data_IF_579320897108
#
_entry.id   IF_579320897108
#
_cell.length_a   1.000
_cell.length_b   1.000
_cell.length_c   1.000
_cell.angle_alpha   90.00
_cell.angle_beta   90.00
_cell.angle_gamma   90.00
#
_symmetry.space_group_name_H-M   'P 1'
#
loop_
_entity.id
_entity.type
_entity.pdbx_description
1 polymer ?
#
# COMPACT_ATOMS: atom_id res chain seq x y z
N UNK A 1 -7.23 25.68 13.72
CA UNK A 1 -7.35 24.78 12.43
C UNK A 1 -7.88 23.57 13.35
N UNK A 2 -9.57 23.36 12.36
CA UNK A 2 -10.91 22.32 13.48
C UNK A 2 -10.16 21.29 13.25
N UNK A 3 -10.05 19.89 14.60
CA UNK A 3 -10.15 18.41 13.70
C UNK A 3 -11.12 18.38 13.10
N UNK A 4 -11.39 18.03 11.81
CA UNK A 4 -13.05 17.78 11.52
C UNK A 4 -13.33 16.16 11.98
N UNK A 5 -13.83 16.24 12.65
CA UNK A 5 -14.81 14.46 13.18
C UNK A 5 -14.63 13.78 12.29
N UNK A 6 -14.17 12.60 12.59
CA UNK A 6 -14.02 11.29 12.16
C UNK A 6 -15.63 10.86 12.44
N UNK A 7 -16.52 10.92 10.89
CA UNK A 7 -17.32 10.03 10.96
C UNK A 7 -16.77 8.71 10.75
N UNK A 8 -17.38 8.14 11.88
CA UNK A 8 -17.14 6.25 11.71
C UNK A 8 -18.25 6.22 10.87
N UNK A 9 -18.16 5.56 9.94
CA UNK A 9 -18.77 4.43 8.63
C UNK A 9 -19.08 3.54 9.58
N UNK A 10 -20.79 3.49 9.64
CA UNK A 10 -21.42 1.83 10.36
C UNK A 10 -21.05 1.29 9.87
N UNK A 11 -20.23 0.15 10.21
CA UNK A 11 -19.76 -0.93 9.29
C UNK A 11 -20.94 -2.08 9.63
N UNK A 12 -21.15 -3.10 8.67
CA UNK A 12 -22.57 -3.95 8.48
C UNK A 12 -22.40 -5.10 8.92
N UNK A 13 -20.70 -5.67 9.17
CA UNK A 13 -20.52 -6.88 9.72
C UNK A 13 -19.49 -6.34 10.35
N UNK A 14 -19.01 -7.64 11.69
CA UNK A 14 -17.95 -7.82 12.15
C UNK A 14 -16.18 -7.60 11.79
N UNK A 15 -15.81 -6.70 12.71
CA UNK A 15 -14.36 -6.57 12.15
C UNK A 15 -13.39 -8.15 12.10
N UNK A 16 -12.61 -8.50 11.52
CA UNK A 16 -12.21 -9.19 11.32
C UNK A 16 -10.62 -8.74 11.00
N UNK A 17 -9.59 -9.66 10.92
CA UNK A 17 -8.31 -9.58 10.74
C UNK A 17 -7.95 -8.43 9.43
N UNK A 18 -8.79 -9.54 8.17
CA UNK A 18 -8.81 -8.50 7.15
C UNK A 18 -9.01 -7.01 7.28
N UNK A 19 -9.70 -6.68 7.93
CA UNK A 19 -10.50 -4.93 8.01
C UNK A 19 -9.25 -4.48 8.39
N UNK A 20 -8.49 -4.88 9.71
CA UNK A 20 -7.58 -4.36 10.23
C UNK A 20 -5.88 -4.29 9.04
N UNK A 21 -5.83 -5.36 8.29
CA UNK A 21 -5.07 -4.99 7.39
C UNK A 21 -5.10 -4.20 6.25
N UNK A 22 -6.94 -3.78 5.71
CA UNK A 22 -6.83 -2.88 4.80
C UNK A 22 -7.09 -1.98 4.77
N UNK A 23 -7.66 -2.06 6.53
CA UNK A 23 -7.16 0.19 7.21
C UNK A 23 -5.86 0.33 7.04
N UNK A 24 -4.93 -0.77 7.23
CA UNK A 24 -3.42 0.00 7.47
C UNK A 24 -2.89 0.07 5.77
N UNK A 25 -3.47 -0.52 4.64
CA UNK A 25 -3.37 -0.61 3.70
C UNK A 25 -4.40 0.99 3.16
N UNK A 26 -5.46 1.46 3.42
CA UNK A 26 -5.53 2.95 3.18
C UNK A 26 -5.35 4.01 3.74
N UNK A 27 -4.38 3.44 4.83
CA UNK A 27 -3.72 4.00 5.45
C UNK A 27 -2.44 4.70 5.01
N UNK A 28 -1.78 3.71 4.29
CA UNK A 28 -0.50 3.48 3.57
C UNK A 28 -0.53 3.90 2.38
N UNK A 29 -1.66 3.93 1.48
CA UNK A 29 -1.92 4.29 0.29
C UNK A 29 -2.72 5.96 0.18
N UNK A 30 -3.06 6.33 1.49
CA UNK A 30 -3.85 7.96 1.50
C UNK A 30 -5.15 7.24 0.89
N UNK A 31 -5.67 5.86 0.67
CA UNK A 31 -6.59 5.86 0.29
C UNK A 31 -8.01 5.92 1.12
N UNK A 32 -9.10 6.09 0.43
CA UNK A 32 -10.43 6.46 0.85
C UNK A 32 -11.50 5.06 1.47
N UNK A 33 -10.91 3.70 0.97
CA UNK A 33 -11.52 2.81 1.13
C UNK A 33 -10.83 1.48 0.46
N UNK A 34 -10.75 0.08 0.73
CA UNK A 34 -10.19 -0.87 0.05
C UNK A 34 -11.06 -1.44 0.62
N UNK A 35 -11.19 -2.71 -0.17
CA UNK A 35 -12.09 -4.28 -0.71
C UNK A 35 -11.11 -5.28 -0.35
N UNK A 36 -11.18 -6.24 -0.38
CA UNK A 36 -10.97 -7.98 -0.50
C UNK A 36 -11.66 -8.42 -1.21
N UNK A 37 -11.95 -9.15 -2.57
CA UNK A 37 -12.65 -9.42 -2.81
C UNK A 37 -11.91 -10.72 -3.45
N UNK A 38 -12.40 -11.98 -3.73
CA UNK A 38 -12.81 -13.57 -3.82
C UNK A 38 -12.71 -13.67 -5.51
N UNK A 39 -12.63 -15.08 -6.05
CA UNK A 39 -12.67 -14.72 -7.42
C UNK A 39 -14.20 -14.72 -8.32
N UNK A 40 -14.95 -15.43 -6.99
CA UNK A 40 -16.84 -14.69 -7.76
C UNK A 40 -17.09 -13.41 -7.91
N UNK A 41 -16.48 -12.72 -7.32
CA UNK A 41 -16.66 -11.12 -6.87
C UNK A 41 -17.40 -10.47 -5.53
N UNK A 42 -17.19 -11.46 -5.17
CA UNK A 42 -17.43 -11.42 -3.35
C UNK A 42 -17.02 -10.70 -2.43
N UNK A 43 -17.14 -9.88 -2.23
CA UNK A 43 -16.21 -8.98 -0.95
C UNK A 43 -16.20 -9.32 0.56
N UNK A 44 -15.22 -10.06 0.55
CA UNK A 44 -14.50 -10.86 1.41
C UNK A 44 -14.64 -10.19 2.62
N UNK A 45 -14.29 -8.82 2.94
CA UNK A 45 -13.93 -7.78 3.62
C UNK A 45 -13.59 -6.60 3.36
N UNK A 46 -13.96 -5.55 4.05
CA UNK A 46 -13.41 -3.94 3.50
C UNK A 46 -12.77 -2.78 4.71
N UNK A 47 -12.34 -1.89 4.51
CA UNK A 47 -12.37 -0.92 5.16
C UNK A 47 -12.21 0.29 4.40
N UNK A 48 -12.29 1.02 5.57
CA UNK A 48 -12.48 2.87 4.74
C UNK A 48 -12.98 3.51 5.30
N UNK A 49 -13.78 4.58 4.70
CA UNK A 49 -14.45 6.15 4.83
C UNK A 49 -15.50 5.91 3.98
N UNK A 50 -16.11 4.99 3.69
CA UNK A 50 -17.16 5.17 2.33
C UNK A 50 -18.39 4.10 2.63
N UNK A 51 -19.82 4.61 2.58
CA UNK A 51 -20.30 3.23 2.64
C UNK A 51 -20.16 1.56 2.26
N UNK A 52 -20.40 0.61 3.21
CA UNK A 52 -20.41 -0.69 2.81
C UNK A 52 -20.89 -1.04 1.29
N UNK A 53 -21.90 -0.58 0.89
CA UNK A 53 -22.53 -0.66 -0.56
C UNK A 53 -21.46 -0.64 -1.64
N UNK A 54 -21.57 0.76 -1.27
CA UNK A 54 -20.16 1.43 -2.52
C UNK A 54 -18.90 0.79 -2.32
N UNK A 55 -18.40 0.47 -1.57
CA UNK A 55 -17.46 -0.24 -1.79
C UNK A 55 -17.66 -1.70 -2.38
N UNK A 56 -18.22 -2.26 -2.20
CA UNK A 56 -18.79 -3.53 -2.27
C UNK A 56 -19.30 -3.65 -3.92
N UNK A 57 -20.05 -2.49 -4.10
CA UNK A 57 -20.40 -2.35 -5.30
C UNK A 57 -19.57 -2.18 -6.39
N UNK A 58 -18.65 -0.90 -6.22
CA UNK A 58 -17.17 -0.82 -6.91
C UNK A 58 -16.49 -2.19 -6.47
N UNK A 59 -16.01 -2.88 -5.72
CA UNK A 59 -15.46 -4.28 -5.80
C UNK A 59 -15.91 -4.66 -6.42
N UNK A 60 -16.85 -5.54 -6.88
CA UNK A 60 -17.85 -6.69 -7.79
C UNK A 60 -17.47 -6.13 -9.11
N UNK A 61 -17.56 -4.98 -9.20
CA UNK A 61 -17.53 -4.49 -10.49
C UNK A 61 -16.13 -4.38 -11.21
N UNK A 62 -14.87 -3.78 -10.60
CA UNK A 62 -13.72 -3.01 -10.43
C UNK A 62 -12.94 -4.91 -10.78
N UNK A 63 -13.14 -5.93 -9.96
CA UNK A 63 -12.96 -7.52 -10.01
C UNK A 63 -13.35 -8.12 -11.31
N UNK A 64 -14.39 -8.05 -12.41
CA UNK A 64 -15.12 -8.30 -13.24
C UNK A 64 -13.92 -7.63 -14.84
N UNK A 65 -13.53 -6.23 -14.04
CA UNK A 65 -12.65 -5.50 -15.34
C UNK A 65 -11.16 -6.32 -15.12
N UNK A 66 -10.70 -6.85 -14.19
CA UNK A 66 -9.63 -7.63 -14.32
C UNK A 66 -9.56 -8.84 -14.72
N UNK A 67 -10.82 -9.24 -14.75
CA UNK A 67 -11.29 -11.02 -15.31
C UNK A 67 -11.55 -10.64 -16.34
N UNK A 68 -12.21 -9.58 -17.24
CA UNK A 68 -11.88 -9.36 -18.73
C UNK A 68 -10.81 -8.68 -19.09
N UNK A 69 -9.97 -7.77 -18.21
CA UNK A 69 -8.66 -7.96 -19.03
C UNK A 69 -8.14 -9.20 -19.35
N UNK A 70 -7.92 -9.79 -18.21
CA UNK A 70 -6.85 -10.90 -18.38
C UNK A 70 -7.70 -11.74 -19.50
N UNK A 71 -8.69 -12.42 -20.03
CA UNK A 71 -9.52 -12.57 -20.92
C UNK A 71 -9.02 -12.76 -21.98
N UNK A 72 -8.81 -11.13 -22.40
CA UNK A 72 -8.66 -10.42 -23.59
C UNK A 72 -7.91 -11.28 -24.05
N UNK A 73 -8.28 -11.24 -25.63
CA UNK A 73 -7.30 -11.51 -26.56
C UNK A 73 -5.97 -10.95 -27.37
N UNK A 74 -5.42 -10.72 -26.26
CA UNK A 74 -4.34 -9.03 -26.52
C UNK A 74 -3.06 -9.65 -25.64
N UNK A 75 -2.00 -9.77 -26.44
CA UNK A 75 -0.73 -10.63 -25.97
C UNK A 75 -0.16 -9.77 -24.68
N UNK A 76 0.04 -10.31 -23.56
CA UNK A 76 0.78 -9.98 -22.02
C UNK A 76 -1.00 -9.28 -21.15
N UNK A 77 -2.00 -9.72 -21.84
CA UNK A 77 -3.31 -9.09 -21.04
C UNK A 77 -3.53 -10.20 -19.87
N UNK A 78 -3.10 -11.83 -20.03
CA UNK A 78 -3.36 -12.34 -19.75
C UNK A 78 -2.41 -12.18 -17.70
N UNK A 79 -1.29 -11.80 -17.78
CA UNK A 79 -0.53 -11.12 -16.91
C UNK A 79 -0.68 -10.09 -16.51
N UNK A 80 -1.98 -9.39 -16.66
CA UNK A 80 -1.76 -8.25 -15.58
C UNK A 80 -2.32 -8.44 -14.25
N UNK A 81 -1.48 -8.00 -13.18
CA UNK A 81 -1.71 -7.82 -11.89
C UNK A 81 -2.44 -6.46 -11.46
N UNK A 82 -2.13 -5.34 -12.23
CA UNK A 82 -2.66 -4.08 -11.54
C UNK A 82 -3.48 -3.25 -12.86
N UNK A 83 -4.43 -2.72 -12.06
CA UNK A 83 -5.34 -1.59 -13.24
C UNK A 83 -5.61 -0.31 -12.46
N UNK A 84 -5.37 0.31 -12.99
CA UNK A 84 -5.66 1.87 -12.55
C UNK A 84 -6.75 2.27 -13.61
N UNK A 85 -8.18 2.36 -12.41
CA UNK A 85 -8.86 3.79 -13.34
C UNK A 85 -9.10 5.03 -12.64
N UNK A 86 -9.25 5.98 -13.79
CA UNK A 86 -9.35 7.71 -13.30
C UNK A 86 -10.75 7.79 -13.81
N UNK A 87 -11.64 8.34 -12.79
CA UNK A 87 -12.92 8.63 -13.49
C UNK A 87 -13.40 9.90 -13.46
N UNK A 88 -14.49 10.96 -13.65
CA UNK A 88 -14.04 12.28 -13.34
C UNK A 88 -14.04 12.67 -12.05
N UNK A 89 -14.92 11.55 -11.00
CA UNK A 89 -14.88 11.66 -9.71
C UNK A 89 -14.20 11.41 -8.70
N UNK A 90 -13.74 9.61 -9.02
CA UNK A 90 -12.92 8.64 -8.64
C UNK A 90 -11.88 8.74 -8.98
N UNK A 91 -10.57 7.60 -8.08
CA UNK A 91 -10.04 6.90 -8.85
C UNK A 91 -9.65 5.38 -8.05
N UNK A 92 -9.31 4.50 -8.92
CA UNK A 92 -9.46 2.81 -8.08
C UNK A 92 -7.84 2.68 -8.68
N UNK A 93 -7.56 1.40 -7.73
CA UNK A 93 -6.46 0.91 -8.20
C UNK A 93 -7.11 -0.90 -7.74
N UNK A 94 -6.90 -1.74 -8.95
CA UNK A 94 -7.44 -3.01 -8.49
C UNK A 94 -6.13 -4.00 -8.99
N UNK A 95 -6.00 -4.80 -7.54
CA UNK A 95 -4.72 -5.50 -7.26
C UNK A 95 -4.47 -7.07 -6.96
N UNK A 96 -4.47 -7.95 -8.63
CA UNK A 96 -4.83 -9.65 -8.23
C UNK A 96 -3.94 -9.47 -7.24
N UNK A 97 -4.24 -10.81 -6.12
CA UNK A 97 -3.86 -11.48 -5.59
C UNK A 97 -3.73 -12.87 -6.13
N UNK A 98 -3.22 -14.00 -5.73
CA UNK A 98 -3.00 -15.70 -5.63
C UNK A 98 -4.49 -16.06 -5.53
N UNK A 99 -4.61 -17.04 -6.48
CA UNK A 99 -6.01 -18.02 -6.01
C UNK A 99 -7.33 -17.06 -6.72
N UNK A 100 -7.12 -16.08 -8.03
CA UNK A 100 -7.90 -15.55 -8.31
C UNK A 100 -8.62 -14.21 -6.95
N UNK A 101 -8.16 -14.20 -6.02
CA UNK A 101 -8.33 -12.74 -5.29
C UNK A 101 -8.09 -11.63 -5.77
N UNK A 102 -8.19 -10.07 -5.33
CA UNK A 102 -7.87 -9.20 -5.70
C UNK A 102 -8.01 -7.91 -4.30
N UNK A 103 -7.35 -7.10 -4.18
CA UNK A 103 -7.78 -5.87 -3.85
C UNK A 103 -8.41 -4.89 -4.22
N UNK A 104 -9.48 -3.82 -4.39
CA UNK A 104 -10.02 -2.95 -4.42
C UNK A 104 -9.67 -1.75 -3.82
N UNK A 105 -9.09 -0.59 -4.29
CA UNK A 105 -8.44 0.67 -3.28
C UNK A 105 -9.31 1.27 -3.82
N UNK A 106 -9.95 2.34 -3.85
CA UNK A 106 -10.95 3.54 -3.92
C UNK A 106 -9.83 4.90 -3.56
N UNK A 107 -8.81 5.14 -4.25
CA UNK A 107 -7.86 6.78 -4.18
C UNK A 107 -8.85 7.63 -3.81
N UNK A 108 -7.79 8.74 -3.77
CA UNK A 108 -8.12 10.27 -3.38
C UNK A 108 -8.53 10.58 -5.12
N UNK A 109 -9.08 11.42 -5.91
CA UNK A 109 -9.71 12.11 -6.53
C UNK A 109 -8.33 12.28 -7.58
N UNK A 110 -8.05 12.07 -8.85
CA UNK A 110 -7.04 12.28 -9.45
C UNK A 110 -5.67 11.57 -9.03
N UNK A 111 -5.55 10.92 -7.92
CA UNK A 111 -4.79 10.19 -7.76
C UNK A 111 -4.84 9.06 -8.41
N UNK A 112 -3.48 8.19 -8.88
CA UNK A 112 -2.99 7.00 -9.53
C UNK A 112 -2.09 6.56 -8.85
N UNK A 113 -1.79 6.92 -8.01
CA UNK A 113 -0.58 6.71 -7.28
C UNK A 113 -0.71 5.58 -5.92
N UNK A 114 -0.22 4.74 -5.57
CA UNK A 114 -0.14 3.84 -3.97
C UNK A 114 1.33 3.60 -3.30
N UNK A 115 0.83 3.48 -2.46
CA UNK A 115 2.76 3.01 -2.25
C UNK A 115 2.82 1.31 -2.31
N UNK A 116 3.91 1.22 -2.81
CA UNK A 116 4.65 -0.15 -3.43
C UNK A 116 4.68 -1.07 -2.63
N UNK A 117 5.46 -0.44 -1.48
CA UNK A 117 5.58 -0.96 -0.05
C UNK A 117 4.51 -1.17 1.14
N UNK A 118 3.68 -0.42 1.02
CA UNK A 118 1.90 -0.60 1.25
C UNK A 118 1.29 -1.53 1.21
N UNK A 119 1.34 -1.60 -0.79
CA UNK A 119 0.80 -2.82 -1.20
C UNK A 119 0.78 -4.34 -0.80
N UNK A 120 2.63 -3.92 -1.06
CA UNK A 120 3.29 -5.64 -1.11
C UNK A 120 3.22 -6.05 0.43
N UNK A 121 3.64 -5.38 1.50
CA UNK A 121 2.82 -6.00 2.79
C UNK A 121 1.19 -6.25 3.15
N UNK A 122 0.28 -5.84 2.69
CA UNK A 122 -0.69 -5.91 2.70
C UNK A 122 -1.34 -7.50 2.00
N UNK A 123 -0.24 -7.38 0.67
CA UNK A 123 -0.46 -8.36 0.06
C UNK A 123 0.37 -10.03 0.66
N UNK A 124 1.34 -9.68 1.36
CA UNK A 124 1.70 -10.46 1.98
C UNK A 124 0.89 -11.01 3.44
N UNK A 125 0.14 -10.24 4.41
CA UNK A 125 -0.40 -10.34 5.18
C UNK A 125 -1.86 -10.85 5.06
N UNK A 126 -2.77 -10.62 3.55
CA UNK A 126 -3.78 -10.77 3.55
C UNK A 126 -3.74 -12.38 3.06
N UNK A 127 -2.67 -12.80 1.71
CA UNK A 127 -2.43 -14.08 1.32
C UNK A 127 -1.92 -15.18 2.65
N UNK A 128 -1.38 -14.78 3.27
CA UNK A 128 -0.76 -15.33 4.93
C UNK A 128 -2.57 -15.82 6.23
N UNK A 129 -3.35 -14.72 5.61
CA UNK A 129 -4.24 -14.94 6.65
C UNK A 129 -5.38 -15.65 5.93
N UNK A 130 -5.59 -15.44 4.75
CA UNK A 130 -6.13 -16.57 4.08
C UNK A 130 -6.23 -17.69 3.64
N UNK A 131 -4.30 -18.32 3.92
CA UNK A 131 -4.57 -19.46 3.36
C UNK A 131 -3.79 -19.34 1.56
N UNK A 132 -3.92 -18.38 1.27
CA UNK A 132 -3.61 -18.29 -0.01
C UNK A 132 -2.10 -18.44 -0.81
N UNK A 133 -1.92 -18.71 -1.85
CA UNK A 133 -0.82 -18.97 -2.88
C UNK A 133 -0.06 -17.88 -2.76
N UNK A 134 1.13 -17.75 -2.34
CA UNK A 134 2.02 -16.31 -2.72
C UNK A 134 1.83 -15.70 -4.30
N UNK A 135 1.84 -14.72 -4.83
CA UNK A 135 2.14 -14.44 -5.64
C UNK A 135 3.54 -13.56 -6.17
N UNK A 136 4.01 -13.85 -4.73
CA UNK A 136 5.13 -12.26 -4.36
C UNK A 136 6.55 -13.31 -4.15
N UNK A 137 7.56 -13.06 -5.15
CA UNK A 137 9.01 -13.85 -4.77
C UNK A 137 8.81 -13.83 -3.04
N UNK A 138 9.31 -15.17 -3.27
CA UNK A 138 10.40 -15.38 -1.94
C UNK A 138 11.49 -14.20 -1.65
N UNK A 139 11.52 -13.59 -0.38
CA UNK A 139 12.82 -13.61 -0.31
C UNK A 139 13.31 -11.65 -0.44
N UNK A 140 12.06 -10.79 -0.72
CA UNK A 140 12.22 -9.66 -0.94
C UNK A 140 12.29 -9.10 0.35
N UNK A 141 13.07 -8.25 0.55
CA UNK A 141 12.96 -7.25 1.92
C UNK A 141 12.07 -6.69 2.63
N UNK A 142 11.96 -6.55 4.07
CA UNK A 142 10.87 -6.11 4.80
C UNK A 142 11.33 -4.76 4.81
N UNK A 143 9.98 -4.41 4.56
CA UNK A 143 9.89 -2.67 5.01
C UNK A 143 9.00 -2.44 6.11
N UNK A 144 9.26 -1.71 6.95
CA UNK A 144 8.55 -1.01 7.62
C UNK A 144 8.28 0.65 7.69
N UNK A 145 6.82 0.66 7.84
CA UNK A 145 6.94 2.50 7.54
C UNK A 145 7.47 3.10 8.59
N UNK A 146 8.32 4.21 8.45
CA UNK A 146 8.74 5.30 9.48
C UNK A 146 8.14 6.74 9.52
N UNK A 147 8.78 7.38 10.25
CA UNK A 147 8.25 8.71 10.27
C UNK A 147 9.37 9.01 10.20
N UNK A 148 9.54 9.88 9.13
CA UNK A 148 11.09 10.98 9.16
C UNK A 148 10.75 12.40 8.75
N UNK A 149 11.97 13.03 9.31
CA UNK A 149 12.00 14.72 9.81
C UNK A 149 12.74 14.89 8.15
N UNK A 150 12.35 15.34 7.34
CA UNK A 150 13.33 15.59 6.19
C UNK A 150 14.42 17.05 6.21
N UNK A 151 15.84 17.06 5.86
CA UNK A 151 16.46 17.75 6.04
C UNK A 151 16.04 19.55 5.68
N UNK A 152 15.87 20.76 6.33
CA UNK A 152 15.55 21.31 5.74
C UNK A 152 16.36 21.85 4.35
N UNK A 153 17.55 21.76 4.32
CA UNK A 153 17.96 22.01 2.46
C UNK A 153 17.69 20.91 1.45
N UNK A 154 17.20 19.85 1.74
CA UNK A 154 16.89 19.39 0.93
C UNK A 154 15.41 18.28 1.32
N UNK A 155 13.99 18.78 1.13
CA UNK A 155 12.91 17.82 1.66
C UNK A 155 13.35 16.26 1.24
N UNK A 156 13.95 15.39 0.15
CA UNK A 156 14.10 14.28 0.00
C UNK A 156 15.15 13.65 0.65
N UNK A 157 15.82 14.79 1.80
CA UNK A 157 17.05 14.25 2.19
C UNK A 157 16.48 13.19 4.01
N UNK A 158 16.59 12.29 4.37
CA UNK A 158 16.35 12.39 6.16
C UNK A 158 17.28 12.90 6.65
N UNK A 159 16.65 13.51 7.91
CA UNK A 159 17.56 14.18 9.04
C UNK A 159 17.19 13.35 10.27
N UNK A 160 16.18 12.93 10.27
CA UNK A 160 15.86 12.38 11.76
C UNK A 160 14.39 11.52 11.32
N UNK A 161 14.73 10.37 12.53
CA UNK A 161 13.54 9.34 11.98
C UNK A 161 13.43 9.02 13.50
N UNK A 162 11.47 8.61 13.55
CA UNK A 162 10.86 8.30 14.71
C UNK A 162 11.03 6.87 14.78
N UNK A 163 11.57 6.53 16.36
CA UNK A 163 11.49 5.23 16.55
C UNK A 163 11.30 5.50 18.32
N UNK A 164 11.08 3.96 18.55
CA UNK A 164 10.31 3.74 20.36
C UNK A 164 10.36 5.11 21.46
N UNK A 165 9.22 5.79 20.44
CA UNK A 165 9.03 6.96 21.10
C UNK A 165 9.23 8.63 20.98
N UNK A 166 10.91 8.45 20.45
CA UNK A 166 11.64 9.19 20.09
C UNK A 166 12.04 9.88 19.17
N UNK A 167 12.28 11.11 18.72
CA UNK A 167 13.76 11.09 17.38
C UNK A 167 14.59 11.37 17.71
N UNK A 168 15.11 10.41 16.36
CA UNK A 168 16.84 10.40 16.11
C UNK A 168 17.08 10.71 15.27
N UNK A 169 18.60 11.52 15.19
CA UNK A 169 18.94 12.25 14.00
C UNK A 169 19.58 11.23 13.65
N UNK A 170 19.85 11.29 11.86
CA UNK A 170 20.58 10.46 11.22
C UNK A 170 21.53 10.95 10.42
N UNK A 171 22.51 10.44 10.21
CA UNK A 171 23.66 10.69 9.33
C UNK A 171 23.71 9.70 8.20
N UNK A 172 23.25 10.55 7.01
CA UNK A 172 23.04 9.87 5.41
C UNK A 172 24.60 9.31 5.03
N UNK A 173 25.17 7.80 5.38
CA UNK A 173 26.39 7.92 4.66
C UNK A 173 26.51 7.30 3.02
N UNK A 174 25.25 7.50 2.60
CA UNK A 174 25.49 7.47 0.52
C UNK A 174 24.10 7.25 0.65
N UNK A 175 23.81 6.76 -1.52
CA UNK A 175 22.49 6.21 -1.79
C UNK A 175 22.83 4.83 -1.56
N UNK A 176 21.42 4.61 -1.58
CA UNK A 176 21.33 3.21 -1.89
C UNK A 176 20.60 2.68 -2.70
N UNK A 177 21.02 1.72 -3.48
CA UNK A 177 21.02 1.34 -4.51
C UNK A 177 20.27 -0.50 -4.66
N UNK A 178 19.33 -0.65 -4.98
CA UNK A 178 18.65 -1.80 -5.12
C UNK A 178 17.51 -2.21 -6.05
N UNK A 179 17.52 -3.22 -7.12
CA UNK A 179 16.78 -3.98 -7.99
C UNK A 179 15.47 -3.50 -7.48
N UNK A 180 15.38 -3.51 -5.89
CA UNK A 180 13.79 -3.24 -5.44
C UNK A 180 13.16 -2.22 -5.34
N UNK A 181 14.33 -0.97 -5.71
CA UNK A 181 13.98 0.19 -5.92
C UNK A 181 12.45 0.39 -7.26
N UNK A 182 11.70 0.80 -7.43
CA UNK A 182 11.30 1.39 -8.24
C UNK A 182 11.45 2.98 -8.39
N UNK A 183 11.30 3.35 -10.15
CA UNK A 183 11.43 4.22 -10.82
C UNK A 183 10.83 5.50 -9.97
N UNK A 184 11.71 6.76 -9.86
CA UNK A 184 11.50 7.83 -8.59
C UNK A 184 11.42 7.42 -7.11
N UNK A 185 11.80 6.94 -6.49
CA UNK A 185 12.19 6.40 -5.58
C UNK A 185 13.52 6.66 -5.41
N UNK A 186 13.80 7.04 -3.83
CA UNK A 186 15.31 7.37 -3.65
C UNK A 186 15.78 6.89 -2.24
N UNK A 187 16.58 6.43 -2.69
CA UNK A 187 17.57 5.12 -1.05
C UNK A 187 18.22 5.91 -0.66
N UNK A 188 18.47 5.56 0.26
CA UNK A 188 19.71 6.15 1.61
C UNK A 188 19.89 5.28 2.37
N UNK A 189 21.48 5.25 2.52
CA UNK A 189 21.83 4.12 4.06
C UNK A 189 22.75 5.18 4.50
N UNK A 190 21.85 4.72 5.73
CA UNK A 190 22.07 5.71 6.99
C UNK A 190 22.80 5.22 8.38
N UNK A 191 23.03 6.14 9.31
CA UNK A 191 23.75 5.59 10.33
C UNK A 191 22.99 6.48 11.56
N UNK A 192 22.49 5.54 12.31
CA UNK A 192 21.73 5.95 13.59
C UNK A 192 23.33 6.62 14.92
N UNK A 193 22.69 6.98 15.65
CA UNK A 193 23.82 7.82 16.78
C UNK A 193 23.84 6.48 17.63
N UNK A 194 23.33 5.36 17.45
CA UNK A 194 24.19 4.37 18.78
C UNK A 194 24.98 3.45 17.55
N UNK A 195 24.80 3.93 15.88
CA UNK A 195 25.92 3.35 14.92
C UNK A 195 25.26 2.37 14.51
N UNK A 196 24.22 1.89 14.67
CA UNK A 196 23.35 0.63 13.81
C UNK A 196 22.62 1.76 12.45
N UNK A 197 23.13 0.67 11.46
CA UNK A 197 23.12 1.13 10.03
C UNK A 197 21.65 0.69 9.55
N UNK A 198 21.04 1.68 8.80
CA UNK A 198 19.51 1.32 8.47
C UNK A 198 19.65 1.48 6.60
N UNK A 199 19.19 1.05 6.01
CA UNK A 199 18.58 1.70 4.48
C UNK A 199 17.35 2.26 4.55
N UNK A 200 16.71 3.64 4.00
CA UNK A 200 15.78 3.93 3.96
C UNK A 200 15.29 4.72 2.22
N UNK A 201 14.21 4.50 2.62
CA UNK A 201 13.26 4.76 0.69
C UNK A 201 12.11 5.75 1.23
N UNK A 202 12.40 6.66 0.61
CA UNK A 202 11.44 7.42 -0.13
C UNK A 202 10.65 7.08 -1.29
N UNK A 203 9.42 6.76 -1.23
CA UNK A 203 8.39 6.59 -2.26
C UNK A 203 8.27 8.14 -3.02
N UNK A 204 7.62 8.10 -4.12
CA UNK A 204 6.97 9.17 -4.68
C UNK A 204 6.02 10.05 -4.04
N UNK A 205 4.87 9.52 -3.09
CA UNK A 205 3.58 9.47 -2.49
C UNK A 205 4.60 10.47 -1.45
N UNK A 206 6.13 10.41 -1.21
CA UNK A 206 6.85 11.07 0.31
C UNK A 206 6.27 10.08 1.45
N UNK A 207 6.03 8.74 1.39
CA UNK A 207 6.28 8.08 2.10
C UNK A 207 7.67 7.18 2.65
N UNK A 208 7.96 6.80 3.82
CA UNK A 208 9.37 6.41 4.37
C UNK A 208 9.32 5.59 4.81
N UNK A 209 9.86 4.54 4.45
CA UNK A 209 10.20 3.18 4.90
C UNK A 209 11.55 3.17 5.52
N UNK A 210 11.54 1.80 6.14
CA UNK A 210 12.88 1.16 6.77
C UNK A 210 13.14 -0.13 6.18
N UNK A 211 14.02 -0.63 5.75
CA UNK A 211 14.39 -2.07 6.16
C UNK A 211 14.56 -2.30 7.52
N UNK A 212 13.78 -3.60 7.81
CA UNK A 212 13.81 -4.55 8.53
C UNK A 212 14.60 -5.64 8.98
N UNK A 213 15.56 -5.48 8.04
CA UNK A 213 17.11 -6.47 8.21
C UNK A 213 17.92 -5.83 9.19
N UNK A 214 17.72 -5.45 10.52
CA UNK A 214 18.83 -5.28 11.90
C UNK A 214 17.59 -6.06 12.59
#
# INVERSE_FOLDING_TARGET
MRARGRVAVDRDQEASPFSAILWRLCEGCSAHAAALVDKEGETVDYAGRISPYEIRVAAAELRLVLAFTRTADVPGFSDVHDIRIRTGTRSYAILGLGDGYAIVLELLRHSTSVSRRAVLQAIRELESEAGIQSVLRPGGARWSRVRIRPSPQNPRRPHAIWLEGSWHGVTVLGRYRSDDLAPREHGYLARLPNGAELSLVREPLGFWFADDAT
#
